data_IF_246045853766
#
_entry.id   IF_246045853766
#
_cell.length_a   1.000
_cell.length_b   1.000
_cell.length_c   1.000
_cell.angle_alpha   90.00
_cell.angle_beta   90.00
_cell.angle_gamma   90.00
#
_symmetry.space_group_name_H-M   'P 1'
#
loop_
_entity.id
_entity.type
_entity.pdbx_description
1 polymer ?
#
# COMPACT_ATOMS: atom_id res chain seq x y z
N UNK A 1 5.20 22.28 -0.27
CA UNK A 1 5.39 20.77 -0.43
C UNK A 1 5.64 19.81 -1.91
N UNK A 2 6.08 18.92 -1.63
CA UNK A 2 6.48 18.02 -3.13
C UNK A 2 4.95 17.86 -3.55
N UNK A 3 4.98 18.05 -5.10
CA UNK A 3 3.49 17.63 -5.43
C UNK A 3 3.70 15.82 -6.25
N UNK A 4 4.14 14.90 -5.50
CA UNK A 4 4.17 13.66 -5.77
C UNK A 4 2.56 12.88 -6.66
N UNK A 5 3.29 12.39 -7.42
CA UNK A 5 1.92 12.00 -8.75
C UNK A 5 2.13 10.33 -8.54
N UNK A 6 3.08 10.02 -8.20
CA UNK A 6 3.08 8.37 -7.83
C UNK A 6 3.83 8.05 -6.38
N UNK A 7 3.58 6.88 -5.94
CA UNK A 7 3.57 6.32 -4.78
C UNK A 7 3.83 4.81 -5.11
N UNK A 8 5.36 4.46 -4.06
CA UNK A 8 5.55 3.16 -4.25
C UNK A 8 5.80 2.70 -2.56
N UNK A 9 4.61 1.58 -2.32
CA UNK A 9 4.53 1.31 -0.99
C UNK A 9 4.52 0.11 -0.83
N UNK A 10 5.27 -0.25 0.44
CA UNK A 10 5.90 -1.28 1.07
C UNK A 10 4.66 -2.09 1.36
N UNK A 11 4.40 -3.10 2.03
CA UNK A 11 3.42 -3.98 2.57
C UNK A 11 3.69 -4.19 3.99
N UNK A 12 4.60 -5.16 4.28
CA UNK A 12 4.63 -5.45 5.43
C UNK A 12 5.16 -4.24 6.84
N UNK A 13 4.78 -4.12 7.69
CA UNK A 13 4.56 -3.39 8.65
C UNK A 13 4.47 -1.53 8.08
N UNK A 14 3.83 -1.85 7.49
CA UNK A 14 3.40 -0.22 5.99
C UNK A 14 2.13 -0.03 6.05
N UNK A 15 1.42 -1.49 5.73
CA UNK A 15 -0.18 -1.83 5.15
C UNK A 15 -0.51 -2.67 6.17
N UNK A 16 0.31 -3.72 6.69
CA UNK A 16 -0.46 -4.64 7.67
C UNK A 16 0.55 -5.37 8.37
N UNK A 17 0.58 -5.49 9.72
CA UNK A 17 1.59 -6.65 10.43
C UNK A 17 0.95 -7.96 10.91
N UNK A 18 1.58 -9.11 10.16
CA UNK A 18 0.39 -10.59 10.36
C UNK A 18 -0.58 -10.39 9.28
N UNK A 19 -1.85 -10.91 10.23
CA UNK A 19 -3.19 -10.88 9.53
C UNK A 19 -3.87 -9.90 9.83
N UNK A 20 -3.54 -8.45 10.08
CA UNK A 20 -4.28 -7.21 10.68
C UNK A 20 -3.87 -6.21 9.65
N UNK A 21 -4.82 -5.09 9.33
CA UNK A 21 -4.52 -3.88 8.94
C UNK A 21 -3.75 -2.88 10.16
N UNK A 22 -2.45 -2.06 9.48
CA UNK A 22 -2.59 -1.00 10.49
C UNK A 22 -3.30 -0.08 10.49
N UNK A 23 -3.55 0.63 11.76
CA UNK A 23 -4.90 1.73 11.63
C UNK A 23 -4.25 2.96 10.65
N UNK A 24 -5.27 3.40 10.01
CA UNK A 24 -4.90 4.25 8.74
C UNK A 24 -4.49 4.05 7.82
N UNK A 25 -4.32 2.61 7.00
CA UNK A 25 -3.75 2.60 6.19
C UNK A 25 -4.79 1.55 5.38
N UNK A 26 -6.49 1.53 5.15
CA UNK A 26 -7.20 1.87 4.54
C UNK A 26 -7.46 3.04 4.27
N UNK A 27 -7.61 4.33 4.99
CA UNK A 27 -7.84 5.82 4.63
C UNK A 27 -6.63 6.17 3.75
N UNK A 28 -5.49 5.82 3.66
CA UNK A 28 -4.10 6.52 2.89
C UNK A 28 -4.72 5.69 1.75
N UNK A 29 -5.16 4.62 1.49
CA UNK A 29 -5.26 3.85 0.33
C UNK A 29 -6.40 4.86 -0.72
N UNK A 30 -7.62 4.91 0.25
CA UNK A 30 -8.46 5.75 -0.43
C UNK A 30 -8.23 7.14 -1.00
N UNK A 31 -7.36 7.62 0.32
CA UNK A 31 -7.20 8.89 0.18
C UNK A 31 -6.33 9.33 -1.38
N UNK A 32 -5.18 8.38 -1.89
CA UNK A 32 -4.87 7.63 -2.55
C UNK A 32 -5.57 7.71 -3.99
N UNK A 33 -6.76 7.32 -4.28
CA UNK A 33 -7.65 6.79 -5.62
C UNK A 33 -8.57 8.28 -5.77
N UNK A 34 -8.77 8.89 -4.33
CA UNK A 34 -9.48 10.09 -4.22
C UNK A 34 -8.67 11.19 -4.49
N UNK A 35 -7.55 11.40 -4.65
CA UNK A 35 -6.97 11.98 -5.06
C UNK A 35 -6.12 12.11 -7.33
N UNK A 36 -6.14 10.77 -7.32
CA UNK A 36 -6.06 10.39 -8.59
C UNK A 36 -4.35 9.72 -8.32
N UNK A 37 -4.18 9.40 -7.37
CA UNK A 37 -2.79 9.28 -7.00
C UNK A 37 -2.53 7.99 -7.91
N UNK A 38 -1.14 7.74 -8.62
CA UNK A 38 -0.83 6.76 -9.00
C UNK A 38 0.52 5.78 -7.78
N UNK A 39 -0.15 4.54 -7.71
CA UNK A 39 0.66 3.57 -6.76
C UNK A 39 1.04 2.24 -7.26
N UNK A 40 1.38 1.56 -6.43
CA UNK A 40 2.18 0.24 -6.99
C UNK A 40 2.43 -0.15 -5.28
N UNK A 41 2.21 -1.17 -4.74
CA UNK A 41 2.49 -2.20 -3.85
C UNK A 41 3.72 -2.82 -4.21
N UNK A 42 4.92 -2.92 -3.17
CA UNK A 42 6.03 -3.16 -3.95
C UNK A 42 6.55 -4.41 -2.25
N UNK A 43 6.99 -5.36 -2.29
CA UNK A 43 7.81 -5.89 -1.40
C UNK A 43 8.23 -7.03 -1.96
N UNK A 44 8.96 -7.20 -0.46
CA UNK A 44 10.47 -8.21 -1.07
C UNK A 44 9.80 -9.89 -0.61
N UNK A 45 8.82 -9.67 0.00
CA UNK A 45 7.86 -11.09 0.31
C UNK A 45 8.03 -12.38 -0.71
N UNK A 46 8.39 -13.07 -0.99
CA UNK A 46 8.88 -14.00 -2.64
C UNK A 46 7.92 -15.39 -1.88
N UNK A 47 6.86 -15.41 -0.74
CA UNK A 47 6.11 -16.72 -0.65
C UNK A 47 4.97 -16.81 -0.80
N UNK A 48 4.18 -15.34 -1.26
CA UNK A 48 2.85 -15.22 -1.85
C UNK A 48 2.89 -14.59 -2.96
N UNK A 49 1.90 -15.06 -4.18
CA UNK A 49 1.84 -14.78 -5.10
C UNK A 49 0.80 -13.47 -5.35
N UNK A 50 0.77 -12.64 -6.41
CA UNK A 50 0.05 -10.97 -6.09
C UNK A 50 -1.27 -11.38 -6.08
N UNK A 51 -1.68 -12.69 -6.44
CA UNK A 51 -3.07 -12.94 -6.20
C UNK A 51 -3.67 -13.34 -4.63
N UNK A 52 -2.70 -13.60 -4.18
CA UNK A 52 -2.64 -14.33 -2.82
C UNK A 52 -2.53 -13.10 -1.23
N UNK A 53 -2.01 -11.43 -1.98
CA UNK A 53 -1.70 -10.52 -1.35
C UNK A 53 -2.66 -9.28 -1.52
N UNK A 54 -3.03 -9.32 -2.72
CA UNK A 54 -4.16 -8.33 -2.93
C UNK A 54 -5.84 -9.20 -3.03
#
# INVERSE_FOLDING_TARGET
>A
MLSFTTYLIDLDGVIYRGNALLPGARAFVEWLQEHNKKFLFLTNNSFASETQVL
#
